data_IF_312788856274
#
_entry.id   IF_312788856274
#
_cell.length_a   1.000
_cell.length_b   1.000
_cell.length_c   1.000
_cell.angle_alpha   90.00
_cell.angle_beta   90.00
_cell.angle_gamma   90.00
#
_symmetry.space_group_name_H-M   'P 1'
#
loop_
_entity.id
_entity.type
_entity.pdbx_description
1 polymer ?
#
# COMPACT_ATOMS: atom_id res chain seq x y z
N UNK A 1 -10.98 -33.28 17.57
CA UNK A 1 -9.60 -32.71 17.32
C UNK A 1 -9.93 -32.11 16.63
N UNK A 2 -10.54 -30.74 16.63
CA UNK A 2 -10.94 -29.77 15.02
C UNK A 2 -9.38 -29.24 14.21
N UNK A 3 -9.36 -30.16 13.34
CA UNK A 3 -8.42 -29.65 12.19
C UNK A 3 -8.49 -27.65 12.24
N UNK A 4 -7.23 -27.37 12.14
CA UNK A 4 -7.35 -26.14 11.87
C UNK A 4 -7.57 -25.69 10.17
N UNK A 5 -8.84 -24.67 10.73
CA UNK A 5 -9.39 -24.46 9.51
C UNK A 5 -8.58 -23.23 8.86
N UNK A 6 -7.77 -23.91 7.30
CA UNK A 6 -6.66 -23.07 6.76
C UNK A 6 -7.39 -21.89 6.70
N UNK A 7 -6.76 -20.33 6.59
CA UNK A 7 -7.39 -19.35 6.50
C UNK A 7 -6.98 -18.31 5.50
N UNK A 8 -7.59 -18.13 4.28
CA UNK A 8 -6.59 -17.55 2.62
C UNK A 8 -7.25 -16.34 3.28
N UNK A 9 -6.49 -15.48 3.23
CA UNK A 9 -6.17 -13.37 2.86
C UNK A 9 -5.74 -12.80 1.42
N UNK A 10 -7.06 -12.61 0.66
CA UNK A 10 -6.72 -11.93 -0.15
C UNK A 10 -5.96 -10.08 -0.23
N UNK A 11 -5.23 -9.98 -0.33
CA UNK A 11 -4.15 -8.94 -0.69
C UNK A 11 -4.50 -7.97 -1.90
N UNK A 12 -4.97 -7.20 -2.04
CA UNK A 12 -5.48 -6.76 -3.51
C UNK A 12 -4.35 -5.98 -3.88
N UNK A 13 -4.27 -5.16 -4.84
CA UNK A 13 -3.09 -4.18 -5.51
C UNK A 13 -3.59 -4.04 -6.58
N UNK A 14 -4.76 -4.11 -7.42
CA UNK A 14 -4.84 -3.16 -8.51
C UNK A 14 -4.90 -1.86 -8.50
N UNK A 15 -5.14 -1.31 -7.31
CA UNK A 15 -4.75 0.38 -6.90
C UNK A 15 -3.43 0.84 -6.84
N UNK A 16 -2.65 0.04 -6.85
CA UNK A 16 -1.70 0.81 -6.90
C UNK A 16 -0.23 -0.43 -7.58
N UNK A 17 -0.26 -1.55 -7.78
CA UNK A 17 0.88 -2.06 -8.60
C UNK A 17 0.28 -2.53 -9.60
N UNK A 18 -1.39 -2.62 -10.09
CA UNK A 18 -2.27 -2.90 -11.56
C UNK A 18 -2.24 -1.17 -11.73
N UNK A 19 -1.93 -0.33 -11.53
CA UNK A 19 -2.07 0.79 -12.43
C UNK A 19 -1.08 1.42 -12.93
N UNK A 20 0.40 0.53 -12.73
CA UNK A 20 1.46 0.91 -13.14
C UNK A 20 1.85 -0.54 -14.91
N UNK A 21 0.76 -0.81 -14.95
CA UNK A 21 0.88 -1.14 -16.29
C UNK A 21 0.17 -0.59 -17.26
N UNK A 22 1.13 -0.29 -18.66
CA UNK A 22 0.62 0.39 -19.63
C UNK A 22 -0.73 0.76 -20.00
N UNK A 23 -1.48 2.09 -19.96
CA UNK A 23 -2.51 1.99 -20.16
C UNK A 23 -3.88 1.61 -19.35
N UNK A 24 -3.47 1.92 -17.87
CA UNK A 24 -4.38 1.23 -16.64
C UNK A 24 -3.89 2.33 -15.77
N UNK A 25 -3.70 3.34 -16.22
CA UNK A 25 -4.51 5.16 -15.18
C UNK A 25 -5.33 5.12 -15.09
N UNK A 26 -5.93 5.53 -13.73
CA UNK A 26 -7.29 5.50 -13.63
C UNK A 26 -7.59 7.59 -13.46
N UNK A 27 -8.16 7.66 -13.16
CA UNK A 27 -8.45 8.98 -12.58
C UNK A 27 -9.38 9.01 -11.21
N UNK A 28 -9.27 9.80 -10.15
CA UNK A 28 -10.03 9.71 -8.82
C UNK A 28 -11.22 8.76 -8.80
N UNK A 29 -12.37 9.15 -9.65
CA UNK A 29 -13.36 8.78 -9.74
C UNK A 29 -13.56 6.82 -10.15
N UNK A 30 -12.45 7.09 -11.10
CA UNK A 30 -12.40 5.63 -11.51
C UNK A 30 -11.85 4.62 -10.18
N UNK A 31 -11.06 5.20 -9.73
CA UNK A 31 -10.50 4.44 -8.43
C UNK A 31 -11.20 4.15 -7.49
N UNK A 32 -12.02 5.28 -7.03
CA UNK A 32 -12.93 5.14 -6.28
C UNK A 32 -14.05 4.31 -6.39
N UNK A 33 -14.62 4.04 -7.90
CA UNK A 33 -15.32 2.91 -8.30
C UNK A 33 -14.59 1.45 -8.07
N UNK A 34 -13.32 1.26 -8.39
CA UNK A 34 -12.84 0.04 -8.32
C UNK A 34 -12.97 -0.27 -6.73
N UNK A 35 -12.14 0.59 -6.05
CA UNK A 35 -12.07 0.33 -4.58
C UNK A 35 -13.65 0.09 -4.27
N UNK A 36 -14.51 0.88 -4.20
CA UNK A 36 -15.92 -0.03 -3.60
C UNK A 36 -16.29 -0.96 -4.41
N UNK A 37 -15.89 -1.83 -5.71
CA UNK A 37 -16.27 -3.28 -6.26
C UNK A 37 -15.52 -3.95 -5.44
N UNK A 38 -13.76 -3.53 -5.22
CA UNK A 38 -13.11 -4.66 -4.57
C UNK A 38 -13.91 -5.17 -2.77
N UNK A 39 -14.17 -3.69 -2.12
CA UNK A 39 -14.96 -3.87 -0.88
C UNK A 39 -15.73 -5.01 -0.93
N UNK A 40 -16.82 -4.50 -1.70
CA UNK A 40 -17.58 -5.14 -2.54
C UNK A 40 -17.80 -7.05 -2.40
N UNK A 41 -16.53 -7.36 -3.25
CA UNK A 41 -16.15 -8.23 -3.82
C UNK A 41 -15.56 -9.52 -1.84
N UNK A 42 -15.37 -8.13 -1.13
CA UNK A 42 -15.18 -8.89 0.02
C UNK A 42 -13.47 -9.15 0.42
N UNK A 43 -12.96 -8.96 -0.68
CA UNK A 43 -11.15 -8.98 -0.23
C UNK A 43 -10.93 -8.11 1.18
N UNK A 44 -9.91 -8.97 1.35
CA UNK A 44 -9.36 -8.84 3.08
C UNK A 44 -8.45 -7.48 3.16
N UNK A 45 -7.71 -7.46 2.30
CA UNK A 45 -6.59 -5.77 2.05
C UNK A 45 -6.70 -5.36 1.00
N UNK A 46 -6.85 -4.10 0.63
CA UNK A 46 -7.23 -3.08 -0.49
C UNK A 46 -5.59 -2.40 -0.65
N UNK A 47 -4.71 -2.22 -1.15
CA UNK A 47 -3.56 -1.54 -0.89
C UNK A 47 -4.33 -0.39 -2.10
N UNK A 48 -4.45 1.03 -1.62
CA UNK A 48 -5.04 1.69 -2.34
C UNK A 48 -4.19 2.86 -2.56
N UNK A 49 -2.88 2.71 -2.95
CA UNK A 49 -1.88 3.36 -3.52
C UNK A 49 -0.73 3.64 -2.83
N UNK A 50 0.59 4.64 -3.63
CA UNK A 50 1.76 4.79 -2.98
C UNK A 50 2.00 6.78 -2.47
N UNK A 51 1.29 7.33 -1.31
CA UNK A 51 0.73 8.60 -1.01
C UNK A 51 2.77 8.86 -1.11
N UNK A 52 3.45 8.73 -1.00
CA UNK A 52 4.31 9.37 -1.03
C UNK A 52 5.18 9.99 -2.64
N UNK A 53 4.27 8.93 -3.50
CA UNK A 53 4.69 9.37 -4.65
C UNK A 53 4.50 10.80 -5.83
N UNK A 54 3.04 11.13 -5.10
CA UNK A 54 2.83 12.17 -5.77
C UNK A 54 1.61 12.99 -5.09
N UNK A 55 1.51 14.20 -4.93
CA UNK A 55 0.34 14.80 -4.00
C UNK A 55 -1.32 14.22 -4.55
N UNK A 56 -1.36 13.90 -5.82
CA UNK A 56 -2.49 13.14 -6.78
C UNK A 56 -2.92 11.83 -5.71
N UNK A 57 -1.89 10.95 -5.65
CA UNK A 57 -1.30 9.71 -4.85
C UNK A 57 -2.09 9.64 -3.30
N UNK A 58 -1.56 10.64 -2.97
CA UNK A 58 -1.62 11.12 -1.40
C UNK A 58 -3.05 11.40 -1.25
N UNK A 59 -3.59 12.16 -2.26
CA UNK A 59 -5.49 12.56 -2.04
C UNK A 59 -6.32 11.10 -3.03
N UNK A 60 -6.16 10.44 -3.44
CA UNK A 60 -6.20 9.06 -4.24
C UNK A 60 -6.61 8.51 -3.10
N UNK A 61 -5.28 8.31 -2.02
CA UNK A 61 -5.64 7.13 -1.12
C UNK A 61 -6.56 7.71 0.11
N UNK A 62 -6.38 9.06 -0.07
CA UNK A 62 -7.20 9.73 1.59
C UNK A 62 -8.65 9.57 0.95
N UNK A 63 -9.31 9.65 -0.27
CA UNK A 63 -10.41 9.82 -0.61
C UNK A 63 -10.95 7.95 -0.54
N UNK A 64 -9.91 7.09 -0.74
CA UNK A 64 -10.83 5.32 -0.63
C UNK A 64 -10.39 5.48 0.70
N UNK A 65 -9.79 6.27 1.83
CA UNK A 65 -9.28 5.36 3.11
C UNK A 65 -10.93 5.91 3.85
N UNK A 66 -11.46 7.39 3.22
CA UNK A 66 -12.72 7.73 3.82
C UNK A 66 -14.21 7.08 2.79
N UNK A 67 -13.79 6.18 1.97
CA UNK A 67 -15.46 6.09 0.77
C UNK A 67 -15.58 4.35 1.32
N UNK A 68 -14.17 3.58 2.06
CA UNK A 68 -14.61 1.96 1.58
C UNK A 68 -14.96 1.69 3.30
N UNK A 69 -15.48 0.52 3.40
CA UNK A 69 -15.36 0.04 4.73
C UNK A 69 -15.79 -1.63 4.41
N UNK A 70 -15.24 -2.68 5.59
CA UNK A 70 -14.63 -3.78 5.48
C UNK A 70 -13.33 -4.04 5.41
N UNK A 71 -12.51 -3.82 4.13
CA UNK A 71 -11.14 -4.35 3.98
C UNK A 71 -10.08 -3.55 4.97
N UNK A 72 -8.92 -4.21 5.20
CA UNK A 72 -8.26 -3.05 5.81
C UNK A 72 -7.48 -2.09 4.46
N UNK A 73 -7.62 -0.89 4.40
CA UNK A 73 -7.09 -0.26 3.50
C UNK A 73 -5.41 -0.17 4.02
N UNK A 74 -4.66 -0.41 2.94
CA UNK A 74 -3.45 0.02 2.82
C UNK A 74 -2.62 0.69 1.88
N UNK A 75 -1.86 1.25 2.12
CA UNK A 75 -0.49 2.10 1.27
C UNK A 75 0.40 1.86 1.84
N UNK A 76 1.47 2.12 0.49
CA UNK A 76 2.83 1.63 0.20
C UNK A 76 3.44 2.40 0.52
N UNK A 77 4.95 2.30 1.33
CA UNK A 77 5.78 3.21 1.82
C UNK A 77 7.45 2.51 1.95
N UNK A 78 7.93 3.63 1.44
CA UNK A 78 9.33 3.25 1.44
C UNK A 78 9.93 3.59 3.12
N UNK A 79 11.01 2.35 3.67
CA UNK A 79 11.61 2.60 5.17
C UNK A 79 11.98 3.62 4.71
N UNK A 80 11.43 5.17 4.82
CA UNK A 80 11.57 6.52 5.14
C UNK A 80 10.50 6.94 6.33
N UNK A 81 10.90 7.91 7.02
CA UNK A 81 10.03 8.48 7.75
C UNK A 81 9.28 9.50 7.22
N UNK A 82 9.53 10.48 6.04
CA UNK A 82 8.50 10.92 5.28
C UNK A 82 7.26 10.17 4.70
N UNK A 83 7.81 9.25 3.59
CA UNK A 83 7.01 8.07 3.04
C UNK A 83 5.93 7.80 4.08
N UNK A 84 6.63 7.54 5.42
CA UNK A 84 5.27 6.39 5.89
C UNK A 84 4.60 7.87 7.30
N UNK A 85 5.25 9.00 7.35
CA UNK A 85 4.24 9.94 7.67
C UNK A 85 2.80 10.03 6.50
N UNK A 86 3.27 10.54 5.28
CA UNK A 86 2.25 10.80 4.12
C UNK A 86 1.56 9.18 4.01
N UNK A 87 1.62 8.27 4.61
CA UNK A 87 0.91 6.59 4.43
C UNK A 87 0.04 7.22 5.59
N UNK A 88 0.61 7.47 6.68
CA UNK A 88 -0.35 7.49 8.02
C UNK A 88 -1.41 8.52 7.99
N UNK A 89 -0.86 10.15 7.07
CA UNK A 89 -1.98 10.92 7.18
C UNK A 89 -3.07 10.42 5.92
N UNK A 90 -2.38 9.82 4.85
CA UNK A 90 -3.33 9.64 4.02
C UNK A 90 -4.66 8.26 4.21
N UNK A 91 -4.15 7.61 4.80
CA UNK A 91 -4.75 6.63 5.95
C UNK A 91 -5.76 7.15 6.89
N UNK A 92 -5.89 8.35 7.56
CA UNK A 92 -6.47 8.92 8.61
C UNK A 92 -7.72 8.32 9.25
N UNK A 93 -8.96 8.64 7.72
CA UNK A 93 -9.98 8.20 7.90
C UNK A 93 -10.16 6.87 7.52
N UNK A 94 -9.40 5.83 7.78
CA UNK A 94 -9.61 4.36 7.46
C UNK A 94 -10.02 3.87 8.78
N UNK A 95 -10.92 3.04 9.30
CA UNK A 95 -11.47 2.73 10.21
C UNK A 95 -10.72 1.52 10.40
N UNK A 96 -9.91 0.91 9.56
CA UNK A 96 -8.73 -0.69 9.28
C UNK A 96 -7.88 -0.23 8.32
N UNK A 97 -6.58 0.30 9.13
CA UNK A 97 -5.48 1.12 8.14
C UNK A 97 -4.43 -0.11 7.91
N UNK A 98 -3.66 -0.05 6.93
CA UNK A 98 -2.41 -0.23 7.43
C UNK A 98 -1.06 0.07 6.61
N UNK A 99 0.55 0.49 7.24
CA UNK A 99 1.02 0.88 6.12
C UNK A 99 1.91 -0.63 5.58
N UNK A 100 2.05 -0.77 4.42
CA UNK A 100 2.63 -1.39 3.15
C UNK A 100 4.02 -1.26 3.08
N UNK A 101 5.15 -1.35 4.21
CA UNK A 101 6.83 -0.72 4.20
C UNK A 101 7.64 -2.26 2.94
N UNK A 102 8.68 -1.25 1.92
CA UNK A 102 9.11 -2.44 1.65
C UNK A 102 10.64 -1.81 1.37
N UNK A 103 11.06 -2.54 1.16
CA UNK A 103 12.98 -2.00 1.24
C UNK A 103 13.99 -3.36 -0.02
N UNK A 104 14.49 -2.76 -1.08
CA UNK A 104 15.42 -3.57 -1.90
C UNK A 104 16.91 -4.04 -1.10
N UNK A 105 16.65 -5.31 -1.01
CA UNK A 105 17.92 -6.06 -0.16
C UNK A 105 18.74 -6.54 -1.12
N UNK A 106 18.60 -7.30 -2.46
CA UNK A 106 18.93 -7.59 -3.00
C UNK A 106 20.90 -6.69 -3.26
N UNK A 107 21.91 -7.01 -3.47
CA UNK A 107 23.44 -6.58 -3.60
C UNK A 107 23.52 -5.49 -4.68
N UNK A 108 22.87 -5.41 -6.05
CA UNK A 108 22.53 -4.32 -7.00
C UNK A 108 21.54 -3.17 -6.41
N UNK A 109 20.82 -3.48 -5.79
CA UNK A 109 19.91 -2.74 -5.63
C UNK A 109 20.26 -1.68 -4.46
N UNK A 110 21.18 -2.51 -3.13
CA UNK A 110 21.89 -1.67 -2.47
C UNK A 110 23.13 -0.83 -2.50
N UNK A 111 23.62 -1.58 -3.00
CA UNK A 111 24.60 -0.62 -3.46
C UNK A 111 24.91 0.57 -4.72
N UNK A 112 24.04 -0.42 -5.80
CA UNK A 112 23.74 1.28 -6.95
C UNK A 112 22.30 2.12 -6.74
N UNK A 113 21.29 1.48 -5.96
CA UNK A 113 20.07 2.23 -5.96
C UNK A 113 20.22 2.87 -4.69
N UNK A 114 20.57 2.36 -3.73
CA UNK A 114 20.28 2.65 -2.57
C UNK A 114 21.59 3.48 -1.80
N UNK A 115 22.94 2.80 -2.45
CA UNK A 115 24.05 3.19 -1.62
C UNK A 115 24.28 2.83 -0.39
N UNK A 116 23.71 1.51 0.43
CA UNK A 116 23.03 1.52 1.29
C UNK A 116 24.32 -0.36 1.87
N UNK A 117 25.10 -0.33 2.47
CA UNK A 117 25.23 -1.59 3.22
C UNK A 117 24.26 -2.67 3.83
N UNK A 118 24.45 -4.04 3.90
CA UNK A 118 23.74 -4.57 4.26
C UNK A 118 23.06 -4.24 6.07
N UNK A 119 23.87 -3.78 6.70
CA UNK A 119 24.01 -3.22 8.27
C UNK A 119 23.09 -2.27 8.15
N UNK A 120 23.15 -1.07 7.43
CA UNK A 120 22.49 0.22 7.09
C UNK A 120 20.87 -0.21 6.49
N UNK A 121 20.52 -1.44 5.45
CA UNK A 121 19.37 -1.96 5.36
C UNK A 121 18.54 -2.21 6.17
N UNK A 122 19.32 -3.28 7.42
CA UNK A 122 18.50 -3.87 8.29
C UNK A 122 18.23 -3.03 9.44
N UNK A 123 19.25 -1.71 9.54
CA UNK A 123 18.67 -0.65 10.77
C UNK A 123 17.61 0.12 10.36
N UNK A 124 17.53 0.50 8.80
CA UNK A 124 16.08 1.08 8.29
C UNK A 124 14.99 0.03 8.70
N UNK A 125 15.02 -0.86 8.23
CA UNK A 125 13.72 -1.29 8.34
C UNK A 125 13.59 -1.52 10.02
N UNK A 126 14.15 -1.28 11.14
CA UNK A 126 14.07 -1.61 12.48
C UNK A 126 13.70 -0.32 13.02
N UNK A 127 13.94 0.89 12.30
CA UNK A 127 13.39 2.63 12.63
C UNK A 127 11.76 2.80 12.61
#
# INVERSE_FOLDING_TARGET
>A
METPTDILRIFDTTLRDGEQAPGCSMTLAEKLQVARALARLGVDVLEAGFPAASPGDLAAVRAIAGAVDGPVVAALARCRPDDIDAAALALEAAARRRIHVFLATSPIHRERKLGMSRAQVLAAVRA
#
